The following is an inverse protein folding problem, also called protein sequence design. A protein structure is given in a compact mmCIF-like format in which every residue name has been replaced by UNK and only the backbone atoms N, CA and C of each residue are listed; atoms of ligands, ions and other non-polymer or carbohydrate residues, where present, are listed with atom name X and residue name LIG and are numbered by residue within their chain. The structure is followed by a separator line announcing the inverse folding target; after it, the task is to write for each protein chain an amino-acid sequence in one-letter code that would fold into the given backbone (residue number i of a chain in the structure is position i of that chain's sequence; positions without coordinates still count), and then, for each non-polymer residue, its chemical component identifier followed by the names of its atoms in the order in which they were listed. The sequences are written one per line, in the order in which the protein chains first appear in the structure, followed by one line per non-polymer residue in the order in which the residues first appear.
data_IF_389063297637
#
_entry.id   IF_389063297637
#
_cell.length_a   1.000
_cell.length_b   1.000
_cell.length_c   1.000
_cell.angle_alpha   90.00
_cell.angle_beta   90.00
_cell.angle_gamma   90.00
#
_symmetry.space_group_name_H-M   'P 1'
#
loop_
_entity.id
_entity.type
_entity.pdbx_description
1 polymer ?
#
# COMPACT_ATOMS: atom_id res chain seq x y z
N UNK A 1 -10.60 20.87 33.34
CA UNK A 1 -9.73 21.38 33.25
C UNK A 1 -8.64 20.44 33.98
N UNK A 2 -7.74 19.24 33.21
CA UNK A 2 -7.65 19.01 31.54
C UNK A 2 -7.32 17.34 31.23
N UNK A 3 -8.68 17.11 30.10
CA UNK A 3 -8.34 15.78 29.42
C UNK A 3 -7.30 15.76 28.81
N UNK A 4 -6.43 16.39 27.88
CA UNK A 4 -6.27 16.63 26.61
C UNK A 4 -4.65 16.35 26.58
N UNK A 5 -4.52 15.53 27.27
CA UNK A 5 -2.93 14.62 27.35
C UNK A 5 -2.75 13.57 27.65
N UNK A 6 -3.84 12.46 26.77
CA UNK A 6 -3.07 11.33 26.83
C UNK A 6 -3.55 10.86 25.60
N UNK A 7 -3.56 11.47 24.91
CA UNK A 7 -3.68 10.68 22.78
C UNK A 7 -2.16 10.46 22.80
N UNK A 8 -1.28 11.53 23.15
CA UNK A 8 0.36 11.51 22.26
C UNK A 8 0.95 10.57 23.05
N UNK A 9 0.68 10.22 24.10
CA UNK A 9 1.56 8.35 23.88
C UNK A 9 0.80 7.50 24.50
N UNK A 10 -0.29 7.25 23.34
CA UNK A 10 -0.78 6.07 22.53
C UNK A 10 -0.15 6.29 21.43
N UNK A 11 0.85 6.22 20.55
CA UNK A 11 1.94 5.52 20.09
C UNK A 11 2.27 4.55 20.46
N UNK A 12 1.43 3.35 20.65
CA UNK A 12 1.20 2.32 20.87
C UNK A 12 0.82 1.61 19.21
N UNK A 13 2.51 1.82 18.59
CA UNK A 13 1.94 0.91 17.50
C UNK A 13 1.91 0.03 17.26
N UNK A 14 0.81 -0.86 18.17
CA UNK A 14 1.13 -2.30 17.97
C UNK A 14 -0.39 -2.82 18.01
N UNK A 15 -1.65 -2.38 17.91
CA UNK A 15 -2.87 -2.84 17.99
C UNK A 15 -3.76 -2.48 16.33
N UNK A 16 -3.23 -1.76 15.82
CA UNK A 16 -3.84 -1.62 14.81
C UNK A 16 -3.23 -2.00 13.36
N UNK A 17 -1.81 -2.12 13.26
CA UNK A 17 -0.91 -1.59 12.37
C UNK A 17 -0.08 -3.38 12.25
N UNK A 18 -0.43 -3.97 11.51
CA UNK A 18 0.36 -5.05 10.83
C UNK A 18 1.93 -4.92 11.27
N UNK A 19 2.15 -6.08 12.47
CA UNK A 19 3.69 -5.48 12.67
C UNK A 19 4.44 -5.73 11.73
N UNK A 20 5.40 -5.32 11.19
CA UNK A 20 6.54 -5.39 9.83
C UNK A 20 6.31 -6.90 9.47
N UNK A 21 6.77 -7.85 10.67
CA UNK A 21 7.07 -9.11 10.37
C UNK A 21 6.34 -9.60 9.77
N UNK A 22 4.67 -9.74 10.41
CA UNK A 22 3.75 -10.30 9.94
C UNK A 22 4.17 -9.93 8.32
N UNK A 23 3.84 -8.28 7.94
CA UNK A 23 3.66 -7.95 6.68
C UNK A 23 4.65 -8.22 5.68
N UNK A 24 5.50 -8.45 6.28
CA UNK A 24 6.81 -9.13 5.55
C UNK A 24 6.95 -10.73 5.31
N UNK A 25 5.63 -11.40 5.96
CA UNK A 25 5.81 -12.51 6.39
C UNK A 25 4.52 -12.88 5.08
N UNK A 26 3.49 -12.00 4.93
CA UNK A 26 2.14 -11.84 3.87
C UNK A 26 2.87 -11.43 2.76
N UNK A 27 3.66 -10.62 2.49
CA UNK A 27 4.51 -10.33 1.30
C UNK A 27 5.31 -11.83 0.08
N UNK A 28 5.95 -12.39 1.55
CA UNK A 28 6.72 -13.04 0.73
C UNK A 28 5.46 -14.51 0.28
N UNK A 29 3.97 -14.57 0.66
CA UNK A 29 3.30 -15.16 -0.16
C UNK A 29 3.17 -15.29 -1.50
N UNK A 30 3.34 -13.82 -1.93
CA UNK A 30 3.13 -14.16 -2.90
C UNK A 30 4.17 -14.61 -4.40
N UNK A 31 3.83 -15.37 -5.07
CA UNK A 31 4.61 -15.85 -6.10
C UNK A 31 6.12 -14.48 -6.61
N UNK A 32 7.54 -15.09 -7.05
CA UNK A 32 8.09 -14.64 -7.23
C UNK A 32 7.66 -13.54 -9.22
N UNK A 33 8.14 -12.52 -8.88
CA UNK A 33 7.64 -11.46 -9.83
C UNK A 33 7.46 -12.19 -11.48
N UNK A 34 7.09 -12.14 -12.30
CA UNK A 34 7.23 -12.32 -13.46
C UNK A 34 6.26 -11.08 -14.45
N UNK A 35 6.48 -10.18 -14.07
CA UNK A 35 5.72 -8.81 -14.44
C UNK A 35 6.93 -8.14 -14.84
N UNK A 36 6.73 -6.70 -16.09
CA UNK A 36 7.61 -6.16 -15.80
C UNK A 36 6.86 -4.52 -15.76
N UNK A 37 5.49 -4.85 -16.05
CA UNK A 37 4.73 -3.54 -14.99
C UNK A 37 3.80 -4.88 -13.87
N UNK A 38 4.13 -4.17 -12.52
CA UNK A 38 3.23 -4.17 -11.61
C UNK A 38 2.40 -3.47 -10.74
N UNK A 39 0.54 -3.95 -10.88
CA UNK A 39 -0.21 -2.91 -9.89
C UNK A 39 -0.48 -3.76 -8.73
N UNK A 40 -0.44 -3.06 -7.89
CA UNK A 40 -1.09 -3.04 -6.85
C UNK A 40 -2.44 -1.98 -5.88
N UNK A 41 -3.27 -3.40 -5.96
CA UNK A 41 -4.73 -2.30 -4.98
C UNK A 41 -4.83 -2.88 -3.56
N UNK A 42 -4.53 -2.01 -2.76
CA UNK A 42 -4.88 -1.99 -1.08
C UNK A 42 -6.15 -1.39 -0.74
N UNK A 43 -6.82 -2.56 -0.52
CA UNK A 43 -8.69 -1.60 -0.33
C UNK A 43 -8.49 -1.25 1.24
N UNK A 44 -7.73 -1.13 2.05
CA UNK A 44 -7.81 -0.82 3.70
C UNK A 44 -6.23 -0.61 3.78
N UNK A 45 -5.58 0.07 3.84
CA UNK A 45 -4.05 -0.11 3.69
C UNK A 45 -3.20 0.14 5.15
N UNK A 46 -4.90 0.78 5.65
CA UNK A 46 -4.13 1.48 7.23
C UNK A 46 -2.74 2.56 6.64
N UNK A 47 -1.57 2.30 7.57
CA UNK A 47 -0.11 3.08 7.19
C UNK A 47 0.22 2.83 5.76
N UNK A 48 -0.05 1.60 5.48
CA UNK A 48 0.66 0.91 4.28
C UNK A 48 1.77 -0.12 4.32
N UNK A 49 1.20 -0.59 5.45
CA UNK A 49 2.81 -1.45 5.58
C UNK A 49 3.00 -2.83 5.04
N UNK A 50 1.71 -3.18 4.01
CA UNK A 50 2.08 -4.66 3.57
C UNK A 50 2.60 -4.12 1.99
N UNK A 51 1.89 -3.30 1.38
CA UNK A 51 2.24 -2.99 0.16
C UNK A 51 3.72 -2.51 0.33
N UNK A 52 4.26 -1.72 1.30
CA UNK A 52 5.46 -1.32 1.51
C UNK A 52 6.47 -2.45 1.70
N UNK A 53 6.04 -3.75 2.46
CA UNK A 53 6.79 -4.96 2.69
C UNK A 53 6.38 -4.95 0.81
N UNK A 54 5.86 -5.19 0.14
CA UNK A 54 5.89 -6.10 -0.95
C UNK A 54 6.32 -5.30 -2.07
N UNK A 55 6.42 -4.12 -2.15
CA UNK A 55 7.42 -2.84 -2.92
C UNK A 55 8.69 -3.47 -2.25
N UNK A 56 9.24 -3.63 -1.26
CA UNK A 56 10.82 -4.17 -0.70
C UNK A 56 11.37 -5.42 -1.36
N UNK A 57 9.97 -6.22 -1.21
CA UNK A 57 10.20 -7.80 -1.88
C UNK A 57 10.44 -7.58 -3.25
N UNK A 58 9.59 -7.36 -4.31
CA UNK A 58 10.02 -6.83 -5.57
C UNK A 58 11.12 -5.74 -5.91
N UNK A 59 11.41 -4.95 -4.99
CA UNK A 59 12.73 -4.27 -5.38
C UNK A 59 14.04 -5.31 -5.18
N UNK A 60 13.91 -6.13 -4.21
CA UNK A 60 14.75 -7.13 -3.53
C UNK A 60 14.93 -8.79 -4.70
N UNK A 61 14.59 -8.55 -5.56
CA UNK A 61 14.00 -9.89 -6.61
C UNK A 61 15.22 -9.55 -7.82
N UNK A 62 15.62 -10.87 -8.25
CA UNK A 62 16.80 -11.05 -9.18
C UNK A 62 15.56 -10.76 -10.57
N UNK A 63 14.41 -10.33 -10.66
CA UNK A 63 14.22 -9.96 -11.85
C UNK A 63 13.37 -8.80 -11.49
N UNK A 64 13.52 -7.55 -11.27
CA UNK A 64 12.99 -6.14 -10.62
C UNK A 64 11.46 -6.05 -12.10
N UNK A 65 10.63 -5.58 -11.70
CA UNK A 65 10.14 -4.70 -12.14
C UNK A 65 10.39 -3.79 -12.91
N UNK A 66 10.14 -3.30 -14.44
CA UNK A 66 10.07 -1.90 -14.53
C UNK A 66 9.22 -0.61 -13.68
N UNK A 67 7.97 -0.95 -13.50
CA UNK A 67 7.37 -0.18 -12.99
C UNK A 67 6.33 -0.88 -11.83
N UNK A 68 6.35 -0.13 -10.79
CA UNK A 68 4.75 -0.48 -9.67
C UNK A 68 4.30 0.85 -9.74
N UNK A 69 2.75 0.30 -9.86
CA UNK A 69 1.67 1.14 -9.64
C UNK A 69 1.01 0.72 -7.93
N UNK A 70 0.97 1.40 -7.20
CA UNK A 70 0.01 1.45 -6.18
C UNK A 70 -1.10 2.34 -5.89
N UNK A 71 -1.85 1.24 -5.75
CA UNK A 71 -3.43 2.23 -4.98
C UNK A 71 -3.89 1.81 -4.12
N UNK A 72 -3.66 2.92 -3.06
CA UNK A 72 -4.39 2.61 -1.23
C UNK A 72 -5.66 3.34 -1.02
N UNK A 73 -6.41 2.53 -0.84
CA UNK A 73 -7.82 3.44 -0.29
C UNK A 73 -7.72 3.03 1.08
N UNK A 74 -8.10 4.32 2.07
CA UNK A 74 -7.89 4.15 3.47
C UNK A 74 -9.06 5.74 3.82
N UNK A 75 -10.09 5.20 4.76
CA UNK A 75 -11.03 6.02 4.89
C UNK A 75 -10.93 6.88 6.38
N UNK A 76 -9.76 6.64 7.01
CA UNK A 76 -9.25 7.24 8.29
C UNK A 76 -8.44 8.43 8.10
N UNK A 77 -8.98 9.44 7.97
CA UNK A 77 -8.30 10.78 8.22
C UNK A 77 -7.02 11.17 8.98
N UNK A 78 -7.16 10.01 10.24
CA UNK A 78 -5.65 10.24 11.23
C UNK A 78 -4.80 9.47 10.52
N UNK A 79 -4.75 8.60 10.00
CA UNK A 79 -3.65 7.53 8.88
C UNK A 79 -3.18 8.19 7.77
N UNK A 80 -4.02 8.90 7.14
CA UNK A 80 -3.23 9.77 5.59
C UNK A 80 -2.23 10.48 5.91
N UNK A 81 -2.02 10.96 6.41
CA UNK A 81 -0.51 11.44 6.39
C UNK A 81 0.53 10.21 6.31
N UNK A 82 0.55 9.21 7.17
CA UNK A 82 1.43 7.95 7.58
C UNK A 82 1.39 7.29 5.99
N UNK A 83 0.17 6.96 5.61
CA UNK A 83 0.06 6.02 4.37
C UNK A 83 0.52 7.43 3.04
N UNK A 84 0.75 8.46 2.83
CA UNK A 84 1.28 9.71 2.41
C UNK A 84 3.29 9.09 1.85
N UNK A 85 3.25 8.83 3.83
CA UNK A 85 4.69 8.88 4.08
C UNK A 85 5.29 7.78 3.62
N UNK A 86 4.35 6.51 3.85
CA UNK A 86 4.66 5.16 3.29
C UNK A 86 5.17 5.35 1.75
N UNK A 87 4.08 5.52 0.94
CA UNK A 87 4.12 6.21 -0.55
C UNK A 87 5.52 6.84 -0.98
N UNK A 88 5.66 7.82 -0.15
CA UNK A 88 7.28 8.64 -0.89
C UNK A 88 8.24 7.91 0.09
N UNK A 89 8.25 6.78 1.12
CA UNK A 89 9.43 5.96 0.95
C UNK A 89 9.64 4.97 0.11
N UNK A 90 8.33 4.68 -0.59
CA UNK A 90 8.06 3.63 -1.56
C UNK A 90 8.66 4.16 -3.12
N UNK A 91 8.30 5.10 -3.27
CA UNK A 91 8.99 6.05 -4.28
C UNK A 91 10.19 5.94 -4.27
N UNK A 92 11.38 6.43 -3.09
CA UNK A 92 12.61 6.93 -2.90
C UNK A 92 13.20 5.17 -2.93
N UNK A 93 12.71 4.13 -2.65
CA UNK A 93 13.36 2.99 -2.47
C UNK A 93 13.23 2.60 -3.47
N UNK A 94 12.29 2.70 -4.89
CA UNK A 94 12.32 2.32 -5.76
C UNK A 94 13.39 3.15 -6.83
N UNK A 95 13.34 4.69 -6.70
CA UNK A 95 14.54 5.04 -7.32
C UNK A 95 15.64 4.67 -7.26
N UNK A 96 16.23 4.33 -5.80
CA UNK A 96 17.86 3.89 -5.89
C UNK A 96 17.60 2.51 -6.55
N UNK A 97 16.71 1.63 -6.95
CA UNK A 97 17.19 0.44 -7.98
C UNK A 97 16.27 0.29 -9.46
N UNK A 98 16.49 1.52 -9.83
CA UNK A 98 15.78 2.29 -11.46
C UNK A 98 14.61 1.48 -11.36
N UNK A 99 13.21 1.82 -10.00
CA UNK A 99 12.19 1.04 -10.61
C UNK A 99 11.32 2.37 -10.88
N UNK A 100 10.63 2.51 -11.77
CA UNK A 100 9.14 3.96 -11.70
C UNK A 100 8.68 3.22 -11.00
N UNK A 101 8.27 4.12 -9.94
CA UNK A 101 7.07 3.75 -8.70
C UNK A 101 6.04 5.25 -8.86
N UNK A 102 4.74 4.78 -9.46
CA UNK A 102 3.51 5.71 -8.91
C UNK A 102 2.53 4.95 -7.52
N UNK A 103 2.47 6.12 -6.63
CA UNK A 103 1.58 5.66 -5.90
C UNK A 103 0.20 6.58 -5.96
N UNK A 104 -1.35 6.18 -5.60
CA UNK A 104 -2.06 7.03 -5.69
C UNK A 104 -2.93 6.50 -4.22
N UNK A 105 -3.43 7.64 -3.27
CA UNK A 105 -3.95 7.47 -1.87
C UNK A 105 -5.45 7.68 -2.42
N UNK A 106 -6.45 7.18 -1.99
CA UNK A 106 -7.57 7.10 -1.87
C UNK A 106 -8.64 7.15 -0.48
N UNK A 107 -8.95 8.26 -0.13
CA UNK A 107 -9.14 8.95 1.56
C UNK A 107 -10.78 8.42 1.09
N UNK A 108 -10.95 7.35 0.81
CA UNK A 108 -13.10 6.72 0.64
C UNK A 108 -12.65 5.24 1.04
N UNK A 109 -14.13 5.00 1.29
CA UNK A 109 -14.51 3.28 1.59
C UNK A 109 -14.36 2.74 0.33
N UNK A 110 -13.64 1.47 -0.22
CA UNK A 110 -12.99 1.07 -0.91
C UNK A 110 -14.33 -0.30 -1.40
N UNK A 111 -15.45 -0.37 -0.70
CA UNK A 111 -16.28 -1.15 -1.02
C UNK A 111 -17.03 -0.04 -1.66
N UNK A 112 -17.62 1.22 -0.82
CA UNK A 112 -18.73 2.39 -1.54
C UNK A 112 -18.06 2.61 -3.45
N UNK A 113 -16.95 2.76 -3.32
CA UNK A 113 -15.76 3.20 -4.08
C UNK A 113 -16.05 2.17 -5.35
N UNK A 114 -15.63 0.86 -5.32
CA UNK A 114 -15.74 -0.27 -6.38
C UNK A 114 -17.46 -0.42 -6.64
N UNK A 115 -18.51 -0.49 -6.11
CA UNK A 115 -19.73 -0.51 -6.61
C UNK A 115 -19.83 0.53 -7.30
N UNK A 116 -19.51 1.75 -7.11
CA UNK A 116 -19.35 2.80 -8.34
C UNK A 116 -18.94 2.82 -9.68
N UNK A 117 -17.50 2.16 -9.09
CA UNK A 117 -16.92 2.47 -10.53
C UNK A 117 -17.34 0.56 -11.47
N UNK A 118 -17.98 -0.42 -10.60
CA UNK A 118 -18.42 -1.46 -11.40
C UNK A 118 -19.70 -1.03 -12.31
N UNK A 119 -20.49 0.08 -12.09
CA UNK A 119 -21.31 0.58 -13.07
C UNK A 119 -21.09 1.28 -14.52
N UNK A 120 -18.88 1.34 -14.64
CA UNK A 120 -18.93 1.98 -16.11
C UNK A 120 -18.13 1.01 -16.63
N UNK A 121 -17.70 0.03 -16.18
CA UNK A 121 -16.27 -0.54 -16.59
C UNK A 121 -16.50 -1.82 -17.82
N UNK A 122 -15.93 -1.52 -19.03
CA UNK A 122 -15.83 -2.82 -20.23
C UNK A 122 -14.37 -3.12 -19.35
N UNK A 123 -14.50 -4.71 -19.87
CA UNK A 123 -13.17 -5.37 -19.14
C UNK A 123 -12.10 -4.92 -19.82
N UNK A 124 -10.77 -4.82 -19.12
CA UNK A 124 -9.40 -4.78 -20.22
C UNK A 124 -8.34 -5.57 -19.39
N UNK A 125 -7.72 -6.42 -19.75
CA UNK A 125 -7.21 -7.78 -19.27
C UNK A 125 -5.61 -7.57 -18.77
N UNK A 126 -6.23 -6.45 -17.41
CA UNK A 126 -4.80 -5.68 -16.67
C UNK A 126 -4.36 -6.91 -15.20
N UNK A 127 -3.68 -7.62 -15.00
CA UNK A 127 -3.61 -8.54 -13.95
C UNK A 127 -3.26 -7.29 -12.98
N UNK A 128 -4.64 -7.01 -11.91
CA UNK A 128 -4.09 -6.15 -11.06
C UNK A 128 -4.18 -7.06 -9.28
N UNK A 129 -2.78 -6.74 -8.60
CA UNK A 129 -2.70 -7.64 -7.19
C UNK A 129 -3.61 -7.04 -6.13
N UNK A 130 -4.06 -7.77 -5.78
CA UNK A 130 -4.86 -7.61 -4.34
C UNK A 130 -4.40 -7.38 -3.26
N UNK A 131 -4.27 -6.77 -2.42
CA UNK A 131 -3.97 -6.95 -0.93
C UNK A 131 -4.90 -7.23 0.12
#
# INVERSE_FOLDING_TARGET
MNGRTQRAERSDIGQFLTPVAIARFMASMFAPNQFDHVRILDAGAGAGVLFSAYVETLASEGRRPISIEVVAYENDSDILPELNQTMTHCEAACGKVGIAFHGEVRGEDFVAAAIAQTALVGVNEERMMIL
#
